data_IF_673048788082
#
_entry.id   IF_673048788082
#
_cell.length_a   1.000
_cell.length_b   1.000
_cell.length_c   1.000
_cell.angle_alpha   90.00
_cell.angle_beta   90.00
_cell.angle_gamma   90.00
#
_symmetry.space_group_name_H-M   'P 1'
#
loop_
_entity.id
_entity.type
_entity.pdbx_description
1 polymer ?
#
# COMPACT_ATOMS: atom_id res chain seq x y z
N UNK A 1 -5.58 3.46 1.47
CA UNK A 1 -4.78 3.52 2.45
C UNK A 1 -5.39 3.85 3.95
N UNK A 2 -6.87 4.02 3.80
CA UNK A 2 -7.44 4.43 5.05
C UNK A 2 -7.17 3.13 6.06
N UNK A 3 -7.42 1.56 5.87
CA UNK A 3 -7.25 0.44 7.14
C UNK A 3 -5.51 0.40 7.48
N UNK A 4 -5.13 0.89 6.45
CA UNK A 4 -3.34 0.48 6.60
C UNK A 4 -3.10 1.90 7.77
N UNK A 5 -3.33 2.97 7.33
CA UNK A 5 -2.74 4.37 8.37
C UNK A 5 -4.07 4.17 9.75
N UNK A 6 -4.94 3.63 9.50
CA UNK A 6 -5.75 3.09 11.18
C UNK A 6 -4.84 2.46 11.77
N UNK A 7 -4.56 0.86 10.98
CA UNK A 7 -3.48 -0.01 11.99
C UNK A 7 -1.61 0.20 12.23
N UNK A 8 -1.75 1.31 11.62
CA UNK A 8 0.01 2.14 12.02
C UNK A 8 -0.46 2.72 12.68
N UNK A 9 -1.94 3.08 12.87
CA UNK A 9 -2.38 3.75 14.67
C UNK A 9 -1.98 3.19 15.80
N UNK A 10 -1.54 1.65 15.74
CA UNK A 10 -1.28 1.26 17.01
C UNK A 10 0.21 0.42 16.89
N UNK A 11 0.99 0.42 15.59
CA UNK A 11 1.98 -0.81 15.59
C UNK A 11 3.30 0.52 15.04
N UNK A 12 4.20 0.06 14.89
CA UNK A 12 5.65 0.33 14.78
C UNK A 12 5.41 0.01 13.02
N UNK A 13 4.43 -0.59 12.52
CA UNK A 13 4.75 -1.14 11.29
C UNK A 13 3.34 -2.09 10.40
N UNK A 14 3.12 -2.23 9.45
CA UNK A 14 2.03 -2.81 9.34
C UNK A 14 2.36 -3.55 7.74
N UNK A 15 1.80 -4.96 7.70
CA UNK A 15 1.90 -5.95 6.53
C UNK A 15 0.99 -6.09 5.80
N UNK A 16 0.39 -5.63 4.46
CA UNK A 16 -0.60 -5.69 3.31
C UNK A 16 0.27 -6.10 2.30
N UNK A 17 -1.00 -7.59 2.54
CA UNK A 17 -0.43 -8.52 0.77
C UNK A 17 -1.22 -8.40 0.25
N UNK A 18 -3.02 -8.51 0.42
CA UNK A 18 -4.04 -8.34 -0.73
C UNK A 18 -4.20 -7.45 -1.22
N UNK A 19 -3.94 -5.96 -0.75
CA UNK A 19 -4.03 -4.90 -1.73
C UNK A 19 -3.06 -5.06 -2.47
N UNK A 20 -1.66 -5.58 -2.53
CA UNK A 20 -0.69 -5.42 -3.80
C UNK A 20 -1.11 -6.57 -4.57
N UNK A 21 -1.98 -7.35 -4.17
CA UNK A 21 -2.47 -8.49 -5.47
C UNK A 21 -3.33 -8.00 -5.92
N UNK A 22 -4.27 -6.97 -5.17
CA UNK A 22 -5.34 -6.55 -5.72
C UNK A 22 -4.83 -5.64 -6.69
N UNK A 23 -3.69 -4.65 -6.59
CA UNK A 23 -3.49 -3.42 -7.47
C UNK A 23 -2.68 -4.09 -8.69
N UNK A 24 -1.72 -5.42 -8.78
CA UNK A 24 -1.13 -6.03 -10.03
C UNK A 24 -2.41 -6.25 -10.29
N UNK A 25 -3.27 -7.07 -10.36
CA UNK A 25 -4.51 -8.02 -10.78
C UNK A 25 -6.15 -6.98 -11.49
N UNK A 26 -6.19 -6.12 -11.04
CA UNK A 26 -6.92 -4.75 -11.26
C UNK A 26 -6.17 -3.61 -12.29
N UNK A 27 -5.09 -4.13 -12.46
CA UNK A 27 -4.04 -3.33 -13.85
C UNK A 27 -4.13 -3.86 -15.17
N UNK A 28 -4.44 -2.70 -16.33
CA UNK A 28 -4.77 -3.25 -17.62
C UNK A 28 -3.23 -3.80 -18.12
N UNK A 29 -1.98 -3.60 -17.71
CA UNK A 29 -0.75 -4.46 -18.07
C UNK A 29 0.26 -4.60 -16.90
N UNK A 30 1.19 -4.97 -16.76
CA UNK A 30 2.53 -4.70 -15.68
C UNK A 30 2.78 -3.78 -15.45
N UNK A 31 2.97 -2.70 -16.24
CA UNK A 31 3.40 -1.72 -15.95
C UNK A 31 2.96 -0.42 -15.36
N UNK A 32 1.62 -0.73 -15.79
CA UNK A 32 0.45 0.16 -14.64
C UNK A 32 0.45 -0.66 -13.30
N UNK A 33 0.65 -1.82 -13.16
CA UNK A 33 0.62 -2.38 -12.05
C UNK A 33 1.42 -2.34 -11.03
N UNK A 34 3.06 -2.56 -11.90
CA UNK A 34 4.36 -1.83 -11.24
C UNK A 34 4.11 -0.30 -10.11
N UNK A 35 4.06 0.34 -11.34
CA UNK A 35 3.08 1.53 -11.11
C UNK A 35 2.41 1.86 -9.61
N UNK A 36 0.92 1.17 -9.87
CA UNK A 36 0.18 1.16 -8.55
C UNK A 36 0.45 0.80 -7.56
N UNK A 37 1.29 -0.69 -7.44
CA UNK A 37 2.41 -1.16 -6.46
C UNK A 37 3.23 -0.25 -5.87
N UNK A 38 4.25 0.64 -6.24
CA UNK A 38 5.53 1.71 -6.19
C UNK A 38 4.22 3.00 -5.44
N UNK A 39 3.09 3.61 -6.10
CA UNK A 39 2.18 4.59 -5.04
C UNK A 39 1.65 4.30 -4.13
N UNK A 40 0.91 2.92 -3.87
CA UNK A 40 0.61 2.18 -2.77
C UNK A 40 1.60 1.92 -1.46
N UNK A 41 3.13 1.31 -1.80
CA UNK A 41 4.01 1.38 -0.95
C UNK A 41 4.50 2.88 -0.90
N UNK A 42 4.40 3.98 -1.28
CA UNK A 42 5.06 5.08 -0.87
C UNK A 42 3.69 5.18 0.14
N UNK A 43 2.09 5.87 -0.39
CA UNK A 43 1.15 6.25 0.73
C UNK A 43 1.44 5.70 2.16
N UNK A 44 1.82 4.16 2.27
CA UNK A 44 1.62 3.41 2.97
C UNK A 44 3.07 3.68 4.07
N UNK A 45 3.90 4.10 3.58
CA UNK A 45 5.21 4.43 4.45
C UNK A 45 5.09 5.53 4.58
N UNK A 46 4.94 7.14 3.78
CA UNK A 46 4.25 8.30 4.75
C UNK A 46 3.20 7.97 5.89
N UNK A 47 2.19 7.45 5.48
CA UNK A 47 1.37 7.11 6.60
C UNK A 47 2.14 6.26 7.84
N UNK A 48 2.92 5.43 7.58
CA UNK A 48 4.06 5.27 9.04
C UNK A 48 4.82 5.80 8.98
N UNK A 49 5.49 6.78 8.91
CA UNK A 49 6.61 7.94 9.34
C UNK A 49 6.00 9.44 9.81
N UNK A 50 4.75 9.59 9.20
CA UNK A 50 4.03 10.49 9.83
C UNK A 50 4.13 10.67 11.23
N UNK A 51 4.15 9.36 12.04
CA UNK A 51 3.79 9.62 13.51
C UNK A 51 4.72 9.68 14.22
#
# INVERSE_FOLDING_TARGET
>A
AAQAAEVAGFADGVIVGSAFVKAMLDAPDEAAGLAAVRSLAGELAEGVRKR
#
